data_IF_238357135191
#
_entry.id   IF_238357135191
#
_cell.length_a   1.000
_cell.length_b   1.000
_cell.length_c   1.000
_cell.angle_alpha   90.00
_cell.angle_beta   90.00
_cell.angle_gamma   90.00
#
_symmetry.space_group_name_H-M   'P 1'
#
loop_
_entity.id
_entity.type
_entity.pdbx_description
1 polymer ?
#
# COMPACT_ATOMS: atom_id res chain seq x y z
N UNK A 1 18.04 -16.67 8.88
CA UNK A 1 18.60 -16.32 7.73
C UNK A 1 19.72 -17.17 6.96
N UNK A 2 20.06 -17.48 7.12
CA UNK A 2 21.32 -18.53 6.15
C UNK A 2 20.78 -19.91 5.85
N UNK A 3 19.88 -20.51 6.53
CA UNK A 3 18.72 -21.41 6.16
C UNK A 3 18.18 -21.26 5.36
N UNK A 4 17.14 -19.87 5.16
CA UNK A 4 16.51 -19.93 4.30
C UNK A 4 16.84 -18.84 3.03
N UNK A 5 17.97 -18.36 2.85
CA UNK A 5 18.53 -18.26 1.67
C UNK A 5 18.94 -19.46 1.25
N UNK A 6 20.39 -20.27 1.92
CA UNK A 6 20.12 -21.77 1.01
C UNK A 6 18.96 -22.21 0.38
N UNK A 7 18.06 -21.90 0.99
CA UNK A 7 16.77 -22.91 0.71
C UNK A 7 16.20 -21.94 -0.75
N UNK A 8 15.99 -21.17 -0.78
CA UNK A 8 15.82 -19.71 -1.75
C UNK A 8 16.99 -20.21 -3.01
N UNK A 9 18.02 -19.92 -2.50
CA UNK A 9 19.36 -20.12 -3.69
C UNK A 9 19.85 -21.57 -4.01
N UNK A 10 19.18 -22.69 -3.67
CA UNK A 10 19.87 -23.82 -3.54
C UNK A 10 21.27 -23.98 -3.89
N UNK A 11 22.00 -23.33 -3.30
CA UNK A 11 23.22 -23.78 -3.16
C UNK A 11 23.55 -24.72 -2.72
N UNK A 12 24.73 -25.56 -3.42
CA UNK A 12 25.34 -26.88 -2.67
C UNK A 12 25.49 -27.34 -1.14
N UNK A 13 25.58 -26.09 -0.59
CA UNK A 13 26.33 -26.21 1.07
C UNK A 13 25.44 -24.65 1.70
N UNK A 14 25.05 -25.31 3.03
CA UNK A 14 24.95 -24.38 3.99
C UNK A 14 25.97 -22.94 4.07
N UNK A 15 25.97 -21.81 3.91
CA UNK A 15 26.87 -20.68 4.48
C UNK A 15 26.82 -20.22 6.19
N UNK A 16 27.94 -20.21 6.75
CA UNK A 16 28.17 -19.15 7.73
C UNK A 16 27.41 -17.87 7.70
N UNK A 17 26.89 -17.55 8.71
CA UNK A 17 25.88 -16.76 8.73
C UNK A 17 26.62 -15.27 8.29
N UNK A 18 28.40 -15.34 9.05
CA UNK A 18 29.54 -14.47 8.85
C UNK A 18 29.76 -14.09 7.61
N UNK A 19 29.64 -15.22 6.85
CA UNK A 19 29.97 -14.92 4.55
C UNK A 19 28.73 -14.09 4.32
N UNK A 20 27.62 -14.05 5.00
CA UNK A 20 26.53 -13.75 4.79
C UNK A 20 26.48 -12.37 4.56
N UNK A 21 27.19 -11.85 5.82
CA UNK A 21 27.23 -10.70 6.26
C UNK A 21 28.46 -9.70 5.96
N UNK A 22 29.57 -10.05 5.71
CA UNK A 22 30.65 -9.88 5.34
C UNK A 22 30.74 -8.92 3.72
N UNK A 23 31.73 -7.96 3.63
CA UNK A 23 31.99 -7.17 3.06
C UNK A 23 32.24 -7.83 1.36
N UNK A 24 31.86 -7.47 0.52
CA UNK A 24 32.36 -8.39 -0.83
C UNK A 24 33.89 -7.59 -0.43
N UNK A 25 34.31 -6.70 -0.52
CA UNK A 25 35.89 -6.69 -0.32
C UNK A 25 36.67 -7.25 0.66
N UNK A 26 35.69 -8.58 1.92
CA UNK A 26 36.15 -9.39 2.65
C UNK A 26 35.28 -10.64 2.02
N UNK A 27 35.29 -10.91 0.59
CA UNK A 27 35.16 -12.04 0.02
C UNK A 27 34.04 -12.48 0.81
N UNK A 28 32.93 -11.63 1.31
CA UNK A 28 31.69 -12.11 1.93
C UNK A 28 30.54 -11.46 0.26
N UNK A 29 28.94 -11.74 0.68
CA UNK A 29 27.76 -11.37 0.36
C UNK A 29 27.57 -10.33 0.45
N UNK A 30 28.06 -9.21 1.46
CA UNK A 30 27.08 -8.37 1.68
C UNK A 30 25.78 -7.99 1.68
N UNK A 31 25.02 -9.10 2.37
CA UNK A 31 23.45 -8.98 2.18
C UNK A 31 22.88 -7.93 3.02
N UNK A 32 23.42 -7.65 4.17
CA UNK A 32 22.98 -5.94 5.19
C UNK A 32 22.67 -5.02 3.80
N UNK A 33 24.48 -4.69 3.26
CA UNK A 33 23.70 -3.35 2.10
C UNK A 33 22.92 -4.03 0.89
N UNK A 34 22.91 -5.13 0.28
CA UNK A 34 22.00 -5.28 -0.28
C UNK A 34 20.50 -5.18 0.08
N UNK A 35 19.84 -5.91 1.32
CA UNK A 35 18.74 -5.25 2.04
C UNK A 35 18.54 -3.93 2.64
N UNK A 36 19.55 -2.77 2.27
CA UNK A 36 19.41 -1.61 2.65
C UNK A 36 19.29 -0.94 0.94
N UNK A 37 19.47 -1.55 0.20
CA UNK A 37 19.23 -0.88 -1.37
C UNK A 37 18.08 -1.48 -1.75
N UNK A 38 17.61 -2.42 -1.39
CA UNK A 38 16.32 -3.21 -1.95
C UNK A 38 15.15 -2.20 -0.97
N UNK A 39 14.96 -2.10 0.70
CA UNK A 39 14.48 -1.29 1.17
C UNK A 39 14.19 0.31 0.76
N UNK A 40 15.24 0.64 0.67
CA UNK A 40 15.74 2.07 -0.35
C UNK A 40 14.97 2.29 -1.43
N UNK A 41 15.22 1.20 -2.62
CA UNK A 41 14.47 0.97 -3.74
C UNK A 41 12.76 1.23 -3.74
N UNK A 42 12.55 -0.01 -2.66
CA UNK A 42 11.26 0.02 -2.42
C UNK A 42 10.47 1.33 -1.93
N UNK A 43 10.73 1.92 -0.83
CA UNK A 43 10.39 3.07 -0.34
C UNK A 43 10.53 3.93 -1.12
N UNK A 44 11.50 4.64 -2.19
CA UNK A 44 11.16 5.10 -3.35
C UNK A 44 10.78 5.09 -4.66
N UNK A 45 10.34 3.08 -4.56
CA UNK A 45 9.54 3.20 -5.93
C UNK A 45 7.63 3.52 -5.27
N UNK A 46 7.97 3.40 -4.26
CA UNK A 46 6.21 3.31 -3.50
C UNK A 46 5.85 5.28 -3.59
N UNK A 47 7.00 5.83 -3.12
CA UNK A 47 6.81 7.21 -3.10
C UNK A 47 6.84 7.36 -4.73
N UNK A 48 7.33 7.10 -5.85
CA UNK A 48 7.03 7.37 -7.16
C UNK A 48 5.83 6.76 -8.03
N UNK A 49 5.16 5.54 -7.37
CA UNK A 49 3.62 5.31 -7.91
C UNK A 49 2.80 5.77 -7.54
N UNK A 50 2.89 6.37 -6.07
CA UNK A 50 1.63 7.48 -5.71
C UNK A 50 1.92 8.70 -6.21
N UNK A 51 2.95 9.24 -6.85
CA UNK A 51 3.42 10.98 -7.54
C UNK A 51 3.50 10.82 -8.76
N UNK A 52 3.00 9.72 -9.80
CA UNK A 52 3.71 9.18 -10.90
C UNK A 52 3.36 10.15 -11.96
N UNK A 53 3.90 10.75 -12.85
CA UNK A 53 3.73 12.15 -13.44
C UNK A 53 2.68 11.15 -15.03
N UNK A 54 2.39 10.06 -14.55
CA UNK A 54 1.06 9.80 -15.57
C UNK A 54 0.17 8.95 -15.06
N UNK A 55 -1.21 9.76 -14.95
CA UNK A 55 -2.42 9.78 -14.81
C UNK A 55 -2.59 7.98 -14.31
N UNK A 56 -2.41 7.45 -15.69
CA UNK A 56 -2.96 6.32 -15.47
C UNK A 56 -2.29 5.60 -14.47
N UNK A 57 -1.04 5.30 -14.29
CA UNK A 57 -0.14 4.92 -13.45
C UNK A 57 -0.34 5.34 -11.60
N UNK A 58 -0.69 6.23 -11.84
CA UNK A 58 -0.98 7.58 -10.54
C UNK A 58 -2.33 7.23 -10.22
N UNK A 59 -3.44 6.49 -10.64
CA UNK A 59 -4.79 6.05 -10.46
C UNK A 59 -4.77 4.90 -10.05
N UNK A 60 -4.10 3.88 -10.46
CA UNK A 60 -3.60 2.53 -10.13
C UNK A 60 -3.20 2.72 -8.90
N UNK A 61 -2.31 3.02 -8.77
CA UNK A 61 -1.31 3.72 -6.76
C UNK A 61 -2.31 4.20 -6.08
N UNK A 62 -3.47 4.53 -6.36
CA UNK A 62 -4.40 5.07 -5.71
C UNK A 62 -5.19 4.62 -5.28
N UNK A 63 -5.71 3.40 -6.43
CA UNK A 63 -6.76 2.29 -5.98
C UNK A 63 -5.80 1.34 -5.23
N UNK A 64 -4.66 1.04 -5.52
CA UNK A 64 -3.91 0.10 -4.68
C UNK A 64 -4.01 -0.38 -3.25
N UNK A 65 -4.08 1.39 -2.98
CA UNK A 65 -3.63 2.37 -1.52
C UNK A 65 -5.18 2.47 -1.05
N UNK A 66 -6.41 2.68 -1.86
CA UNK A 66 -7.38 2.48 -0.82
C UNK A 66 -7.97 1.23 -1.09
N UNK A 67 -7.68 0.16 -1.51
CA UNK A 67 -8.06 -1.49 -1.43
C UNK A 67 -7.34 -1.87 -0.15
N UNK A 68 -5.74 -1.79 -0.16
CA UNK A 68 -5.01 -2.13 0.85
C UNK A 68 -5.72 -0.73 2.02
N UNK A 69 -5.78 0.04 2.30
CA UNK A 69 -6.44 0.40 3.38
C UNK A 69 -7.73 -0.13 3.55
N UNK A 70 -8.53 -0.66 3.29
CA UNK A 70 -10.25 -1.62 3.35
C UNK A 70 -9.79 -2.66 3.93
N UNK A 71 -8.51 -3.99 3.51
CA UNK A 71 -7.97 -5.37 3.57
C UNK A 71 -8.28 -5.51 4.96
N UNK A 72 -7.57 -4.79 5.89
CA UNK A 72 -7.02 -5.09 7.12
C UNK A 72 -7.81 -4.91 8.12
N UNK A 73 -8.36 -3.83 8.48
CA UNK A 73 -8.39 -2.56 9.83
C UNK A 73 -9.60 -1.39 9.40
N UNK A 74 -10.61 -1.58 8.37
CA UNK A 74 -11.76 -0.76 8.25
C UNK A 74 -11.53 0.86 7.64
N UNK A 75 -10.57 0.57 6.64
CA UNK A 75 -10.33 1.95 5.64
C UNK A 75 -9.61 2.91 6.42
N UNK A 76 -8.34 2.17 7.29
CA UNK A 76 -7.14 3.03 8.07
C UNK A 76 -5.90 3.10 7.06
N UNK A 77 -5.57 4.40 6.89
CA UNK A 77 -4.36 4.33 6.11
C UNK A 77 -3.20 3.83 6.28
N UNK A 78 -2.63 2.88 5.63
CA UNK A 78 -1.72 1.81 5.86
C UNK A 78 -0.34 2.82 5.88
N UNK A 79 0.05 3.29 5.47
CA UNK A 79 1.48 4.27 5.36
C UNK A 79 1.44 4.93 6.94
N UNK A 80 0.22 5.34 7.57
CA UNK A 80 0.60 5.99 8.88
C UNK A 80 0.74 5.27 10.16
N UNK A 81 1.63 6.12 10.71
CA UNK A 81 2.38 5.56 12.03
C UNK A 81 1.58 4.65 13.19
N UNK A 82 0.63 4.80 12.69
CA UNK A 82 -0.83 4.27 13.79
C UNK A 82 -1.36 2.98 13.35
N UNK A 83 -0.22 3.15 11.95
CA UNK A 83 -1.15 1.05 11.60
C UNK A 83 -0.46 0.16 12.50
N UNK A 84 -1.65 -0.71 12.93
CA UNK A 84 -0.97 -1.97 13.93
C UNK A 84 -0.35 -2.35 12.78
N UNK A 85 1.19 -3.25 13.73
CA UNK A 85 1.67 -4.25 12.80
C UNK A 85 0.97 -5.24 12.59
N UNK A 86 0.11 -5.38 11.51
CA UNK A 86 -0.08 -6.36 11.39
C UNK A 86 0.39 -7.06 10.60
N UNK A 87 0.75 -8.71 10.34
CA UNK A 87 0.89 -9.55 9.34
C UNK A 87 0.90 -9.41 8.20
N UNK A 88 1.20 -8.57 7.15
CA UNK A 88 0.95 -8.66 5.79
C UNK A 88 1.15 -9.78 5.02
N UNK A 89 1.22 -11.32 5.41
CA UNK A 89 1.96 -12.50 4.75
C UNK A 89 0.48 -12.86 3.66
N UNK A 90 -0.56 -12.52 4.24
CA UNK A 90 -2.04 -12.72 3.29
C UNK A 90 -1.97 -12.38 2.30
N UNK A 91 -1.70 -10.55 2.36
CA UNK A 91 -1.54 -9.71 1.46
C UNK A 91 -0.80 -9.58 -0.01
N UNK A 92 0.56 -10.44 0.55
CA UNK A 92 0.83 -10.83 -0.84
C UNK A 92 0.33 -10.99 -2.24
N UNK A 93 -1.14 -11.90 -1.95
CA UNK A 93 -1.67 -12.21 -3.38
C UNK A 93 -2.60 -10.39 -3.98
N UNK A 94 -2.86 -9.98 -3.34
CA UNK A 94 -3.38 -8.49 -3.86
C UNK A 94 -2.57 -7.21 -3.97
N UNK A 95 -1.91 -7.35 -2.92
CA UNK A 95 -0.46 -5.84 -2.74
C UNK A 95 1.02 -6.36 -3.77
N UNK A 96 1.74 -5.16 -4.11
CA UNK A 96 2.79 -5.58 -4.86
C UNK A 96 3.81 -5.87 -3.26
N UNK A 97 4.39 -6.90 -3.66
CA UNK A 97 5.87 -7.01 -2.26
C UNK A 97 6.45 -5.68 -2.28
N UNK A 98 7.37 -4.83 -2.96
CA UNK A 98 7.46 -3.55 -2.93
C UNK A 98 7.24 -2.65 -2.09
N UNK A 99 5.67 -2.78 -1.90
CA UNK A 99 4.86 -1.85 -1.10
C UNK A 99 4.70 -2.55 0.11
N UNK A 100 4.80 -3.89 -0.08
CA UNK A 100 4.74 -4.08 1.92
C UNK A 100 5.88 -4.08 2.39
N UNK A 101 7.35 -4.29 1.86
CA UNK A 101 8.39 -4.28 2.24
C UNK A 101 8.70 -2.09 2.27
N UNK A 102 7.94 -1.45 2.10
CA UNK A 102 8.34 -0.20 1.68
C UNK A 102 7.58 0.36 3.19
N UNK A 103 6.24 -0.18 3.67
CA UNK A 103 5.62 -0.03 4.61
C UNK A 103 6.18 -0.82 5.93
N UNK A 104 6.89 -1.76 5.48
CA UNK A 104 7.71 -2.44 7.09
C UNK A 104 8.90 -2.11 7.44
N UNK A 105 9.47 -0.94 6.20
CA UNK A 105 10.62 0.05 6.13
C UNK A 105 10.56 1.02 7.05
N UNK A 106 9.51 2.10 6.44
CA UNK A 106 8.56 3.00 6.84
C UNK A 106 8.49 2.68 8.54
N UNK A 107 7.85 1.96 8.68
CA UNK A 107 7.51 1.43 9.95
C UNK A 107 8.75 1.65 10.85
N UNK A 108 9.36 0.87 10.70
CA UNK A 108 10.79 0.41 11.38
C UNK A 108 11.94 1.77 12.01
N UNK A 109 11.89 2.31 10.66
CA UNK A 109 12.31 3.77 10.90
C UNK A 109 11.33 5.07 11.20
N UNK A 110 10.25 4.79 11.99
CA UNK A 110 9.32 5.76 12.32
C UNK A 110 8.76 6.55 11.42
N UNK A 111 8.89 6.34 10.07
CA UNK A 111 8.75 7.19 9.42
C UNK A 111 7.13 6.71 8.13
N UNK A 112 6.92 7.96 8.24
CA UNK A 112 4.97 7.75 7.61
C UNK A 112 4.94 8.84 6.32
N UNK A 113 4.50 8.15 5.22
CA UNK A 113 4.19 8.96 3.75
C UNK A 113 2.81 9.36 4.16
N UNK A 114 2.45 11.32 3.86
CA UNK A 114 1.17 11.68 4.13
C UNK A 114 1.22 12.32 2.82
N UNK A 115 -0.44 11.64 2.84
CA UNK A 115 -1.19 12.18 1.71
C UNK A 115 -1.35 13.58 1.58
N UNK A 116 -0.68 14.37 0.88
CA UNK A 116 -1.23 16.17 0.57
C UNK A 116 -2.31 16.47 -0.33
N UNK A 117 -1.94 15.58 -1.65
CA UNK A 117 -3.54 16.06 -1.92
C UNK A 117 -3.99 14.68 -2.43
N UNK A 118 -5.74 15.29 -1.84
CA UNK A 118 -7.17 14.30 -2.10
C UNK A 118 -7.87 14.59 -3.14
N UNK A 119 -7.63 15.12 -4.16
CA UNK A 119 -8.59 15.18 -4.88
C UNK A 119 -9.12 14.21 -5.78
N UNK A 120 -8.30 13.07 -6.08
CA UNK A 120 -8.97 12.07 -6.19
C UNK A 120 -10.35 11.69 -5.52
N UNK A 121 -10.28 11.84 -4.09
CA UNK A 121 -11.68 11.43 -3.85
C UNK A 121 -13.09 12.47 -4.04
N UNK A 122 -12.54 13.49 -4.21
CA UNK A 122 -13.44 14.79 -5.35
C UNK A 122 -14.06 13.74 -6.64
N UNK A 123 -12.98 13.24 -7.17
CA UNK A 123 -13.03 12.86 -8.27
C UNK A 123 -14.08 11.53 -8.68
N UNK A 124 -14.18 11.07 -7.35
CA UNK A 124 -14.95 9.62 -7.70
C UNK A 124 -13.97 8.32 -7.42
N UNK A 125 -12.86 8.56 -7.79
CA UNK A 125 -11.71 7.36 -8.15
C UNK A 125 -11.38 6.78 -6.84
N UNK A 126 -12.51 6.21 -6.19
CA UNK A 126 -12.67 5.89 -4.53
C UNK A 126 -13.15 4.67 -4.73
N UNK A 127 -12.64 4.07 -4.01
CA UNK A 127 -13.68 2.16 -4.04
C UNK A 127 -15.06 2.91 -3.26
N UNK A 128 -16.25 2.02 -3.53
CA UNK A 128 -17.65 2.20 -2.85
C UNK A 128 -17.54 1.44 -1.49
N UNK A 129 -16.41 0.27 -1.37
CA UNK A 129 -16.33 -0.54 -0.32
C UNK A 129 -15.60 0.72 1.14
N UNK A 130 -14.69 1.52 0.23
CA UNK A 130 -14.36 2.44 1.53
C UNK A 130 -14.76 3.34 1.61
N UNK A 131 -15.92 4.22 1.48
CA UNK A 131 -16.67 4.69 1.01
C UNK A 131 -17.49 4.42 2.50
N UNK A 132 -18.04 3.29 2.15
CA UNK A 132 -19.33 2.69 3.13
C UNK A 132 -18.34 2.37 4.23
N UNK A 133 -17.13 2.32 4.55
CA UNK A 133 -16.96 1.66 5.42
C UNK A 133 -16.54 2.77 5.96
N UNK A 134 -15.62 4.12 5.86
CA UNK A 134 -15.33 5.40 6.05
C UNK A 134 -16.24 5.90 6.50
N UNK A 135 -18.22 6.04 6.56
CA UNK A 135 -18.75 6.36 6.72
C UNK A 135 -20.10 5.87 7.70
N UNK A 136 -19.95 5.71 8.46
CA UNK A 136 -20.72 4.34 9.56
C UNK A 136 -22.65 5.04 9.10
N UNK A 137 -22.65 6.11 8.55
CA UNK A 137 -24.45 6.65 8.75
C UNK A 137 -24.66 6.35 6.82
N UNK A 138 -23.56 5.69 6.07
CA UNK A 138 -24.17 5.13 4.72
C UNK A 138 -23.47 3.72 5.31
N UNK A 139 -22.79 2.94 6.17
CA UNK A 139 -22.73 1.78 6.04
C UNK A 139 -24.35 0.99 6.71
N UNK A 140 -24.83 1.91 7.61
CA UNK A 140 -26.17 1.90 8.52
C UNK A 140 -27.20 1.59 7.20
N UNK A 141 -27.22 2.51 6.56
CA UNK A 141 -28.36 2.26 5.06
C UNK A 141 -27.99 1.80 4.43
N UNK A 142 -27.17 1.03 3.96
CA UNK A 142 -26.73 0.45 2.48
C UNK A 142 -27.11 -1.42 3.14
N UNK A 143 -27.43 -1.32 1.80
CA UNK A 143 -28.22 -3.35 2.22
C UNK A 143 -26.67 -4.02 1.84
N UNK A 144 -26.37 -4.82 2.67
CA UNK A 144 -25.16 -5.85 2.66
C UNK A 144 -24.87 -6.50 1.45
N UNK A 145 -26.01 -6.83 0.89
CA UNK A 145 -26.01 -7.78 -0.02
C UNK A 145 -25.63 -7.07 -1.79
N UNK A 146 -26.03 -5.57 -1.75
CA UNK A 146 -25.81 -4.78 -2.59
C UNK A 146 -24.46 -4.71 -2.86
N UNK A 147 -23.14 -4.36 -2.42
CA UNK A 147 -21.83 -4.17 -2.47
C UNK A 147 -21.13 -5.60 -3.78
N UNK A 148 -21.35 -6.58 -3.00
CA UNK A 148 -21.04 -7.57 -3.63
C UNK A 148 -21.36 -7.98 -5.18
N UNK A 149 -22.68 -7.67 -5.00
CA UNK A 149 -23.80 -7.77 -6.30
C UNK A 149 -22.87 -6.37 -7.13
N UNK A 150 -22.56 -5.67 -6.60
CA UNK A 150 -22.39 -4.14 -7.61
C UNK A 150 -21.03 -4.34 -8.17
N UNK A 151 -19.80 -5.06 -7.04
CA UNK A 151 -18.70 -5.05 -7.43
C UNK A 151 -18.46 -6.87 -8.61
N UNK A 152 -19.15 -7.66 -8.48
CA UNK A 152 -19.44 -8.51 -9.23
C UNK A 152 -19.90 -8.10 -10.88
N UNK A 153 -20.60 -6.90 -10.79
CA UNK A 153 -20.73 -6.67 -12.32
C UNK A 153 -19.72 -5.35 -12.97
N UNK A 154 -18.61 -5.39 -11.87
CA UNK A 154 -17.88 -4.37 -12.43
C UNK A 154 -17.78 -3.76 -11.90
N UNK A 155 -19.13 -2.81 -11.18
CA UNK A 155 -19.12 -1.52 -10.36
C UNK A 155 -18.17 -1.85 -8.81
N UNK A 156 -16.82 -0.72 -9.01
CA UNK A 156 -15.85 -1.01 -8.10
C UNK A 156 -15.80 0.13 -7.49
N UNK A 157 -16.02 1.50 -8.14
CA UNK A 157 -16.05 2.79 -8.13
C UNK A 157 -16.95 3.67 -7.87
N UNK A 158 -16.50 4.89 -7.23
CA UNK A 158 -17.78 5.69 -7.38
C UNK A 158 -18.12 6.39 -8.13
N UNK A 159 -17.32 6.78 -8.92
CA UNK A 159 -16.79 7.19 -10.70
C UNK A 159 -17.80 6.52 -11.82
N UNK A 160 -18.47 5.38 -11.55
CA UNK A 160 -18.67 4.63 -12.55
C UNK A 160 -20.77 5.18 -11.91
N UNK A 161 -21.28 5.61 -10.65
CA UNK A 161 -22.15 5.67 -10.50
C UNK A 161 -22.91 7.21 -11.41
N UNK A 162 -21.84 7.70 -11.37
CA UNK A 162 -22.01 9.64 -11.83
C UNK A 162 -20.43 10.41 -11.72
N UNK A 163 -21.03 11.64 -12.27
CA UNK A 163 -19.69 12.58 -12.07
C UNK A 163 -19.57 13.65 -10.52
N UNK A 164 -18.68 13.49 -10.03
CA UNK A 164 -18.76 13.90 -8.37
C UNK A 164 -17.63 15.11 -8.58
N UNK A 165 -17.86 16.36 -8.04
CA UNK A 165 -17.55 17.73 -8.11
C UNK A 165 -17.54 17.62 -6.89
N UNK A 166 -16.60 18.88 -6.07
CA UNK A 166 -16.78 19.40 -4.85
C UNK A 166 -17.71 20.58 -5.22
N UNK A 167 -19.00 20.76 -4.49
CA UNK A 167 -20.01 22.05 -4.08
C UNK A 167 -18.90 22.85 -3.56
N UNK A 168 -18.54 24.37 -4.80
CA UNK A 168 -17.69 25.51 -4.22
C UNK A 168 -18.57 26.09 -3.16
N UNK A 169 -18.71 25.49 -1.94
CA UNK A 169 -18.94 26.29 -1.07
C UNK A 169 -18.12 27.42 -0.24
N UNK A 170 -18.34 28.15 -1.33
CA UNK A 170 -16.94 29.52 -0.97
C UNK A 170 -18.28 29.82 0.73
N UNK A 171 -17.18 29.84 1.58
CA UNK A 171 -17.86 29.97 3.16
C UNK A 171 -17.48 30.97 3.31
N UNK A 172 -18.68 32.26 3.43
CA UNK A 172 -18.02 33.57 3.38
C UNK A 172 -17.33 33.44 4.98
N UNK A 173 -16.22 33.15 5.38
CA UNK A 173 -15.64 33.66 6.39
C UNK A 173 -15.25 35.03 6.54
N UNK A 174 -15.66 36.01 6.67
CA UNK A 174 -15.42 37.19 7.42
C UNK A 174 -15.19 36.93 8.87
#
# INVERSE_FOLDING_TARGET
>A
IAHVIHDYLRFPFSFNSGLLSLTIALFGFSFPSISRLNTSAAVTGLQCDLNHPINAFRTMARITLTDWSCMPDGCRYPLARSSHHQSFVHAHECLPWAWILARETLFNVDCTIVPTDQFHLLEGHISMLHILNSSPRLASSFPSVALPSLTRNGFTQLSHFGSWSAQNTASPFR
#
